data_IF_451882723818
#
_entry.id   IF_451882723818
#
_cell.length_a   1.000
_cell.length_b   1.000
_cell.length_c   1.000
_cell.angle_alpha   90.00
_cell.angle_beta   90.00
_cell.angle_gamma   90.00
#
_symmetry.space_group_name_H-M   'P 1'
#
loop_
_entity.id
_entity.type
_entity.pdbx_description
1 polymer ?
#
# COMPACT_ATOMS: atom_id res chain seq x y z
N UNK A 1 4.58 20.23 23.99
CA UNK A 1 4.81 19.93 23.30
C UNK A 1 5.42 18.46 23.38
N UNK A 2 4.54 17.41 22.65
CA UNK A 2 5.14 16.05 22.78
C UNK A 2 6.53 15.45 22.50
N UNK A 3 7.18 15.11 23.32
CA UNK A 3 8.57 14.68 23.60
C UNK A 3 8.92 14.00 22.15
N UNK A 4 10.29 14.21 21.22
CA UNK A 4 10.25 13.68 20.33
C UNK A 4 10.69 11.78 20.57
N UNK A 5 10.02 11.06 19.82
CA UNK A 5 10.47 9.50 20.15
C UNK A 5 11.37 9.31 19.21
N UNK A 6 12.51 8.15 19.64
CA UNK A 6 12.94 7.57 18.69
C UNK A 6 12.37 5.76 18.10
N UNK A 7 11.99 5.84 16.98
CA UNK A 7 10.76 5.20 16.70
C UNK A 7 12.16 4.01 15.14
N UNK A 8 11.92 2.68 15.78
CA UNK A 8 11.97 2.26 14.37
C UNK A 8 10.80 0.99 13.81
N UNK A 9 10.61 1.82 12.76
CA UNK A 9 9.58 1.14 11.40
C UNK A 9 10.22 0.25 10.79
N UNK A 10 9.60 -1.14 10.78
CA UNK A 10 10.66 -2.00 9.72
C UNK A 10 9.26 -2.18 8.95
N UNK A 11 9.83 -2.56 7.50
CA UNK A 11 9.79 -2.37 6.53
C UNK A 11 9.18 -1.27 5.55
N UNK A 12 9.80 -1.32 4.48
CA UNK A 12 9.12 -0.16 3.56
C UNK A 12 8.81 -0.28 2.61
N UNK A 13 7.04 -0.98 2.28
CA UNK A 13 5.94 -1.46 1.92
C UNK A 13 5.15 0.28 2.38
N UNK A 14 4.05 0.14 1.18
CA UNK A 14 2.91 1.21 1.72
C UNK A 14 2.98 1.81 2.91
N UNK A 15 2.25 1.09 4.29
CA UNK A 15 2.61 0.82 5.25
C UNK A 15 3.28 1.89 6.05
N UNK A 16 4.57 1.36 5.46
CA UNK A 16 5.84 1.67 6.18
C UNK A 16 6.40 2.93 5.75
N UNK A 17 6.22 3.60 4.23
CA UNK A 17 6.81 5.24 3.89
C UNK A 17 5.62 5.49 4.77
N UNK A 18 4.17 5.16 4.54
CA UNK A 18 3.20 6.49 5.32
C UNK A 18 3.43 6.42 7.06
N UNK A 19 4.15 5.34 7.14
CA UNK A 19 4.53 5.78 8.63
C UNK A 19 5.88 6.57 8.44
N UNK A 20 6.73 6.65 7.75
CA UNK A 20 7.64 7.35 7.52
C UNK A 20 7.44 8.69 7.53
N UNK A 21 6.49 9.23 6.44
CA UNK A 21 5.95 10.81 6.09
C UNK A 21 5.50 11.19 7.53
N UNK A 22 4.42 10.56 7.98
CA UNK A 22 3.26 10.77 9.15
C UNK A 22 4.25 11.34 10.41
N UNK A 23 5.03 10.01 11.06
CA UNK A 23 5.93 10.08 12.41
C UNK A 23 6.91 11.51 11.89
N UNK A 24 7.81 11.41 10.66
CA UNK A 24 8.55 12.32 10.42
C UNK A 24 8.11 13.78 10.71
N UNK A 25 6.84 13.97 9.82
CA UNK A 25 5.96 15.19 10.07
C UNK A 25 5.51 15.40 11.31
N UNK A 26 5.47 14.65 12.29
CA UNK A 26 5.07 15.08 13.36
C UNK A 26 6.29 15.11 14.52
N UNK A 27 7.65 15.05 14.08
CA UNK A 27 9.02 15.50 14.24
C UNK A 27 9.18 14.17 15.23
N UNK A 28 9.08 13.21 15.54
CA UNK A 28 9.76 11.76 15.47
C UNK A 28 11.46 11.64 14.67
N UNK A 29 12.39 10.65 15.82
CA UNK A 29 13.30 10.38 15.10
C UNK A 29 12.94 9.00 14.27
N UNK A 30 13.21 8.45 13.22
CA UNK A 30 12.70 7.37 12.63
C UNK A 30 14.26 6.67 12.30
N UNK A 31 14.46 5.31 12.40
CA UNK A 31 15.43 4.17 12.03
C UNK A 31 14.23 3.33 10.85
N UNK A 32 14.04 3.43 10.04
CA UNK A 32 13.54 2.64 9.00
C UNK A 32 14.04 1.68 8.07
N UNK A 33 13.88 0.24 8.29
CA UNK A 33 14.48 -0.53 7.49
C UNK A 33 14.02 -1.47 6.40
N UNK A 34 14.76 -1.75 5.52
CA UNK A 34 14.12 -2.50 4.43
C UNK A 34 14.41 -3.47 3.90
N UNK A 35 14.60 -4.73 4.04
CA UNK A 35 15.26 -6.00 3.21
C UNK A 35 15.07 -5.83 2.00
N UNK A 36 14.98 -5.41 1.03
CA UNK A 36 15.51 -4.70 -0.53
C UNK A 36 16.67 -4.36 -0.36
N UNK A 37 17.65 -4.81 -1.10
CA UNK A 37 18.58 -3.12 -1.61
C UNK A 37 18.18 -2.50 -2.31
N UNK A 38 17.43 -2.57 -3.29
CA UNK A 38 17.21 -1.30 -4.03
C UNK A 38 15.44 -1.18 -3.69
N UNK A 39 14.52 -0.90 -2.87
CA UNK A 39 13.35 -0.66 -2.67
C UNK A 39 12.74 0.27 -3.74
N UNK A 40 11.55 -0.27 -4.77
CA UNK A 40 11.31 0.25 -5.83
C UNK A 40 9.69 -0.41 -5.86
N UNK A 41 9.44 0.52 -7.20
CA UNK A 41 7.76 0.44 -7.63
C UNK A 41 7.21 -1.07 -8.45
N UNK A 42 7.31 -1.67 -6.99
CA UNK A 42 6.65 -3.30 -7.81
C UNK A 42 5.34 -3.57 -7.70
N UNK A 43 5.12 -3.99 -8.47
CA UNK A 43 2.85 -4.49 -8.73
C UNK A 43 1.93 -3.87 -9.27
N UNK A 44 1.49 -4.40 -9.57
CA UNK A 44 -0.23 -4.03 -10.44
C UNK A 44 -0.61 -3.09 -9.78
N UNK A 45 -1.85 -2.98 -10.46
CA UNK A 45 -2.67 -1.58 -10.27
C UNK A 45 -3.93 -2.48 -8.76
N UNK A 46 -3.97 -1.26 -8.13
CA UNK A 46 -5.31 -1.27 -7.03
C UNK A 46 -6.01 -0.13 -6.85
N UNK A 47 -7.15 -0.43 -5.94
CA UNK A 47 -8.32 0.86 -6.39
C UNK A 47 -7.99 1.26 -4.62
N UNK A 48 -7.47 2.75 -4.24
CA UNK A 48 -7.79 3.08 -3.79
C UNK A 48 -8.91 3.78 -3.14
N UNK A 49 -9.62 3.01 -1.96
CA UNK A 49 -10.90 3.69 -1.35
C UNK A 49 -10.95 5.28 -0.83
N UNK A 50 -12.31 6.13 -0.93
CA UNK A 50 -11.79 7.24 -0.34
C UNK A 50 -11.61 7.51 1.01
N UNK A 51 -11.12 6.27 2.05
CA UNK A 51 -10.70 6.86 3.26
C UNK A 51 -9.27 6.54 2.93
N UNK A 52 -8.54 6.13 1.89
CA UNK A 52 -7.07 5.94 1.38
C UNK A 52 -6.65 7.48 1.20
N UNK A 53 -7.75 8.03 0.12
CA UNK A 53 -7.52 9.02 -0.24
C UNK A 53 -8.09 10.29 0.55
N UNK A 54 -8.74 10.21 1.90
CA UNK A 54 -8.69 11.35 2.83
C UNK A 54 -6.98 11.36 3.46
N UNK A 55 -6.82 9.99 3.90
CA UNK A 55 -5.71 9.83 4.24
C UNK A 55 -4.11 10.27 3.12
N UNK A 56 -4.39 10.80 2.16
CA UNK A 56 -3.25 11.25 1.07
C UNK A 56 -3.78 12.76 1.18
N UNK A 57 -4.56 12.91 1.44
CA UNK A 57 -5.03 14.30 1.55
C UNK A 57 -4.43 15.15 2.57
N UNK A 58 -4.26 14.52 4.00
CA UNK A 58 -3.82 14.64 5.12
C UNK A 58 -2.34 15.02 5.00
N UNK A 59 -1.91 13.81 3.98
CA UNK A 59 -0.64 13.91 3.92
C UNK A 59 0.41 15.29 2.62
N UNK A 60 -1.06 15.79 2.05
CA UNK A 60 -1.12 16.75 1.28
C UNK A 60 -0.55 16.13 -0.16
N UNK A 61 -0.63 15.04 -0.34
CA UNK A 61 -0.28 14.03 -1.34
C UNK A 61 -1.27 13.64 -2.82
N UNK A 62 -2.69 14.23 -2.25
CA UNK A 62 -4.11 13.77 -3.13
C UNK A 62 -3.90 14.65 -4.25
N UNK A 63 -3.77 15.80 -4.33
CA UNK A 63 -3.53 15.96 -5.92
C UNK A 63 -2.83 15.52 -6.37
N UNK A 64 -1.25 15.17 -6.69
CA UNK A 64 -0.48 14.15 -7.13
C UNK A 64 -1.14 12.53 -7.11
N UNK A 65 -1.56 12.63 -6.25
CA UNK A 65 -2.12 10.91 -6.58
C UNK A 65 -3.31 10.71 -7.73
N UNK A 66 -3.97 12.63 -8.03
CA UNK A 66 -5.15 11.88 -8.80
C UNK A 66 -4.55 12.61 -10.14
N UNK A 67 -3.19 13.35 -10.37
CA UNK A 67 -2.57 13.20 -11.35
C UNK A 67 -2.57 11.73 -11.99
N UNK A 68 -1.71 10.88 -11.17
CA UNK A 68 -1.33 9.44 -12.04
C UNK A 68 -2.74 8.65 -12.00
N UNK A 69 -3.33 8.82 -11.27
CA UNK A 69 -4.54 7.18 -11.17
C UNK A 69 -5.62 8.41 -11.76
N UNK A 70 -6.38 7.03 -12.12
CA UNK A 70 -7.51 6.67 -12.36
C UNK A 70 -8.73 7.09 -11.91
N UNK A 71 -9.81 8.38 -11.39
CA UNK A 71 -11.00 8.37 -11.11
C UNK A 71 -12.18 6.79 -11.10
N UNK A 72 -12.46 6.30 -10.43
CA UNK A 72 -13.42 5.07 -10.31
C UNK A 72 -14.95 5.53 -9.75
N UNK A 73 -15.70 5.62 -10.34
CA UNK A 73 -17.27 5.65 -10.15
C UNK A 73 -18.62 4.94 -9.76
N UNK A 74 -17.91 3.82 -10.41
CA UNK A 74 -18.63 2.46 -10.27
C UNK A 74 -17.86 1.51 -10.11
N UNK A 75 -18.38 0.67 -8.76
CA UNK A 75 -18.04 -0.79 -9.14
C UNK A 75 -18.52 -1.83 -9.31
N UNK A 76 -18.86 -2.25 -10.97
CA UNK A 76 -19.67 -3.85 -11.76
C UNK A 76 -19.06 -4.48 -11.76
N UNK A 77 -20.03 -5.88 -11.50
CA UNK A 77 -19.50 -7.23 -11.86
C UNK A 77 -21.23 -7.69 -11.90
N UNK A 78 -20.78 -8.54 -12.57
CA UNK A 78 -22.00 -9.51 -13.25
C UNK A 78 -21.23 -11.27 -13.57
N UNK A 79 -22.50 -11.81 -13.69
CA UNK A 79 -22.42 -13.31 -14.04
C UNK A 79 -22.25 -13.42 -15.84
N UNK A 80 -21.52 -14.74 -16.34
CA UNK A 80 -21.65 -14.76 -17.78
C UNK A 80 -22.90 -14.36 -18.18
N UNK A 81 -23.96 -14.58 -18.16
CA UNK A 81 -25.35 -14.55 -18.29
C UNK A 81 -25.66 -13.21 -17.78
N UNK A 82 -24.82 -11.90 -18.09
CA UNK A 82 -25.28 -10.73 -17.67
C UNK A 82 -25.86 -10.58 -15.96
N UNK A 83 -26.37 -11.34 -15.65
CA UNK A 83 -26.87 -10.88 -13.81
C UNK A 83 -26.18 -9.73 -12.83
N UNK A 84 -26.46 -9.03 -12.79
CA UNK A 84 -25.32 -7.98 -12.16
C UNK A 84 -25.38 -8.68 -10.83
N UNK A 85 -23.74 -8.60 -10.50
CA UNK A 85 -23.85 -9.55 -8.98
C UNK A 85 -23.15 -8.33 -7.76
N UNK A 86 -22.41 -7.41 -8.18
CA UNK A 86 -22.65 -5.72 -7.93
C UNK A 86 -22.84 -4.89 -8.59
N UNK A 87 -23.25 -4.06 -8.37
CA UNK A 87 -23.80 -2.73 -8.93
C UNK A 87 -23.02 -1.88 -7.55
N UNK A 88 -22.12 -1.14 -7.61
CA UNK A 88 -22.28 -0.01 -6.58
C UNK A 88 -21.67 1.24 -6.39
N UNK A 89 -22.27 2.46 -6.45
CA UNK A 89 -22.09 3.68 -7.18
C UNK A 89 -21.56 4.72 -6.26
N UNK A 90 -20.16 5.18 -6.18
CA UNK A 90 -19.76 6.08 -5.01
C UNK A 90 -20.79 7.11 -4.84
N UNK A 91 -21.50 7.93 -5.65
CA UNK A 91 -22.52 9.17 -5.72
C UNK A 91 -23.83 8.90 -4.74
N UNK A 92 -24.06 7.46 -4.82
CA UNK A 92 -25.44 6.88 -3.91
C UNK A 92 -25.11 6.59 -2.48
N UNK A 93 -23.89 7.09 -2.03
CA UNK A 93 -23.22 7.20 -0.73
C UNK A 93 -23.01 8.91 -0.77
N UNK A 94 -22.30 9.80 -1.05
CA UNK A 94 -22.20 11.17 -1.53
C UNK A 94 -21.51 11.51 -2.73
N UNK A 95 -22.36 12.13 -3.60
CA UNK A 95 -21.91 12.56 -4.92
C UNK A 95 -20.18 13.31 -4.63
N UNK A 96 -19.41 13.45 -3.96
CA UNK A 96 -18.64 14.07 -4.06
C UNK A 96 -17.05 12.62 -3.73
N UNK A 97 -17.60 11.80 -3.51
CA UNK A 97 -17.19 10.15 -3.11
C UNK A 97 -16.57 9.81 -4.77
N UNK A 98 -15.37 9.01 -4.87
CA UNK A 98 -14.57 8.22 -6.18
C UNK A 98 -13.92 7.60 -5.15
N UNK A 99 -13.69 5.86 -6.12
CA UNK A 99 -12.23 5.54 -5.92
C UNK A 99 -11.66 6.32 -6.65
N UNK A 100 -9.99 5.76 -6.56
CA UNK A 100 -8.91 6.51 -7.44
C UNK A 100 -8.43 4.42 -7.65
N UNK A 101 -8.10 3.86 -8.94
CA UNK A 101 -7.21 3.57 -9.54
C UNK A 101 -5.99 3.70 -9.67
N UNK A 102 -4.85 3.10 -9.37
CA UNK A 102 -3.44 3.33 -9.17
C UNK A 102 -2.43 2.35 -9.36
N UNK A 103 -1.54 2.80 -10.17
CA UNK A 103 -0.50 1.78 -9.98
C UNK A 103 0.15 1.93 -8.87
N UNK A 104 1.17 0.57 -7.99
CA UNK A 104 1.39 0.37 -6.86
C UNK A 104 2.43 1.52 -6.87
N UNK A 105 3.22 1.66 -8.33
CA UNK A 105 4.72 2.40 -8.49
C UNK A 105 4.13 3.41 -8.39
N UNK A 106 3.12 3.99 -8.49
CA UNK A 106 3.00 5.41 -8.25
C UNK A 106 2.72 6.23 -7.19
N UNK A 107 2.05 5.25 -6.06
CA UNK A 107 1.75 5.52 -5.08
C UNK A 107 3.26 5.12 -3.80
N UNK A 108 3.94 4.36 -4.75
CA UNK A 108 5.39 4.28 -4.08
C UNK A 108 6.67 5.35 -3.82
N UNK A 109 6.14 5.91 -5.60
CA UNK A 109 7.13 7.26 -5.69
C UNK A 109 6.23 8.49 -4.85
N UNK A 110 5.21 8.61 -5.15
CA UNK A 110 4.36 9.79 -4.26
C UNK A 110 5.44 9.39 -2.92
N UNK A 111 5.10 8.71 -2.13
CA UNK A 111 5.23 8.57 -0.36
C UNK A 111 6.97 8.58 -0.41
N UNK A 112 7.77 8.07 -1.36
CA UNK A 112 8.88 8.35 -1.09
C UNK A 112 9.42 9.64 -1.25
N UNK A 113 8.93 10.30 -2.44
CA UNK A 113 9.12 11.90 -2.15
C UNK A 113 8.92 12.47 -1.37
N UNK A 114 7.87 12.29 -0.79
CA UNK A 114 7.00 13.00 0.49
C UNK A 114 7.94 12.95 1.79
N UNK A 115 9.06 11.66 2.09
CA UNK A 115 9.61 11.81 2.86
C UNK A 115 11.11 12.34 2.64
N UNK A 116 11.44 13.35 3.53
CA UNK A 116 12.67 13.72 3.22
C UNK A 116 13.93 12.99 3.78
N UNK A 117 13.88 12.44 4.56
CA UNK A 117 14.71 11.37 5.05
C UNK A 117 15.55 10.19 4.24
N UNK A 118 14.79 9.71 3.08
CA UNK A 118 14.78 8.37 2.40
C UNK A 118 15.69 8.29 2.18
N UNK A 119 16.99 8.86 1.99
CA UNK A 119 18.06 8.83 1.90
C UNK A 119 19.28 8.19 3.20
N UNK A 120 18.37 7.84 4.33
CA UNK A 120 18.40 7.53 5.23
C UNK A 120 17.74 6.23 5.66
N UNK A 121 16.97 5.83 4.91
CA UNK A 121 16.62 4.40 4.93
C UNK A 121 17.57 3.57 5.03
N UNK A 122 17.35 2.43 5.66
CA UNK A 122 18.27 1.14 6.36
C UNK A 122 18.19 -0.44 5.23
N UNK A 123 18.72 0.31 3.74
CA UNK A 123 18.52 -0.82 2.53
C UNK A 123 19.12 -1.75 3.03
N UNK A 124 18.86 -3.05 2.18
CA UNK A 124 19.89 -4.85 2.30
C UNK A 124 19.49 -5.05 3.92
N UNK A 125 18.48 -4.06 4.84
CA UNK A 125 18.36 -4.85 6.27
C UNK A 125 17.10 -5.27 6.50
N UNK A 126 17.34 -6.88 6.56
CA UNK A 126 16.02 -7.35 6.91
C UNK A 126 16.18 -6.96 8.74
N UNK A 127 14.84 -7.16 9.21
CA UNK A 127 15.00 -7.45 11.03
C UNK A 127 14.51 -8.79 11.11
N UNK A 128 15.06 -9.43 12.05
CA UNK A 128 14.75 -11.09 11.92
C UNK A 128 14.59 -11.05 13.71
N UNK A 129 14.50 -10.13 14.43
CA UNK A 129 14.27 -10.58 16.15
C UNK A 129 13.80 -9.20 16.54
N UNK A 130 13.21 -8.71 17.57
CA UNK A 130 13.31 -8.03 18.60
C UNK A 130 13.68 -8.70 20.25
N UNK A 131 14.44 -7.88 20.23
CA UNK A 131 14.64 -8.09 22.27
C UNK A 131 13.66 -8.17 23.61
N UNK A 132 14.30 -9.15 24.15
CA UNK A 132 12.72 -9.61 25.17
C UNK A 132 12.01 -7.59 26.14
N UNK A 133 13.10 -6.97 25.86
CA UNK A 133 12.52 -5.85 26.28
C UNK A 133 11.35 -4.99 25.26
N UNK A 134 11.36 -5.50 24.44
CA UNK A 134 11.06 -5.13 22.75
C UNK A 134 11.64 -3.20 22.44
N UNK A 135 12.21 -3.17 22.73
CA UNK A 135 13.51 -1.67 22.89
C UNK A 135 14.87 -1.91 21.57
N UNK A 136 15.13 -3.24 21.21
CA UNK A 136 15.73 -3.41 19.98
C UNK A 136 15.69 -4.28 18.87
N UNK A 137 15.88 -3.86 17.58
CA UNK A 137 16.00 -4.86 16.73
C UNK A 137 16.87 -5.39 16.69
N UNK A 138 17.69 -6.95 15.99
CA UNK A 138 18.34 -7.54 15.38
C UNK A 138 18.43 -7.44 13.60
N UNK A 139 19.11 -7.18 13.32
CA UNK A 139 19.00 -7.53 11.54
C UNK A 139 19.59 -8.99 11.18
N UNK A 140 19.31 -9.17 10.14
CA UNK A 140 20.11 -10.56 9.57
C UNK A 140 21.37 -10.48 9.21
N UNK A 141 22.18 -10.40 9.76
CA UNK A 141 23.47 -10.56 9.83
C UNK A 141 23.94 -10.31 11.66
N UNK A 142 23.01 -10.19 12.33
CA UNK A 142 23.08 -10.43 13.67
C UNK A 142 23.28 -9.24 14.90
N UNK A 143 23.13 -8.04 13.97
CA UNK A 143 23.63 -6.47 14.47
C UNK A 143 22.29 -6.21 15.34
N UNK A 144 22.33 -5.79 16.53
CA UNK A 144 21.39 -4.99 17.31
C UNK A 144 21.08 -3.36 17.02
N UNK A 145 19.83 -2.82 16.79
CA UNK A 145 19.92 -1.66 16.65
C UNK A 145 18.52 -0.75 17.90
N UNK A 146 18.76 0.52 17.83
CA UNK A 146 18.41 1.04 19.21
C UNK A 146 18.73 1.28 20.29
N UNK A 147 18.56 1.65 21.42
CA UNK A 147 17.24 1.45 22.25
C UNK A 147 16.17 2.05 21.31
N UNK A 148 14.57 2.08 21.32
CA UNK A 148 13.62 2.50 20.50
C UNK A 148 12.75 2.66 21.78
N UNK A 149 11.77 4.14 21.62
CA UNK A 149 10.67 4.36 22.83
C UNK A 149 9.96 3.40 21.76
N UNK A 150 9.53 2.72 20.27
CA UNK A 150 8.48 2.28 19.85
C UNK A 150 9.27 1.72 18.30
N UNK A 151 8.95 0.17 18.28
CA UNK A 151 9.14 -0.74 17.30
C UNK A 151 7.66 -0.78 16.45
N UNK A 152 7.42 -0.22 15.29
CA UNK A 152 6.19 -0.54 14.56
C UNK A 152 6.86 -1.82 13.28
N UNK A 153 6.17 -3.38 13.32
CA UNK A 153 6.08 -4.11 12.53
C UNK A 153 5.58 -3.79 11.38
N UNK A 154 5.98 -3.33 10.04
CA UNK A 154 5.37 -3.07 8.95
C UNK A 154 6.00 -4.07 7.74
N UNK A 155 6.33 -5.24 8.32
CA UNK A 155 6.83 -5.84 7.38
C UNK A 155 5.98 -6.78 6.48
N UNK A 156 4.71 -6.85 6.50
CA UNK A 156 4.06 -7.37 5.37
C UNK A 156 3.26 -8.79 5.74
N UNK A 157 2.39 -9.29 5.33
CA UNK A 157 1.55 -10.52 5.54
C UNK A 157 2.28 -11.69 5.68
N UNK A 158 3.57 -11.70 5.22
CA UNK A 158 4.44 -13.06 5.53
C UNK A 158 5.43 -12.50 6.70
N UNK A 159 4.96 -11.52 7.69
CA UNK A 159 5.93 -10.74 8.74
C UNK A 159 6.58 -12.20 9.37
N UNK A 160 7.48 -12.38 9.92
CA UNK A 160 7.85 -13.09 10.74
C UNK A 160 8.28 -12.81 12.19
N UNK A 161 8.34 -11.16 12.50
CA UNK A 161 8.53 -10.54 13.59
C UNK A 161 7.13 -10.49 14.56
N UNK A 162 5.74 -11.11 13.63
CA UNK A 162 4.95 -11.61 13.99
C UNK A 162 4.58 -12.17 15.18
N UNK A 163 5.41 -13.73 15.02
CA UNK A 163 5.94 -14.83 15.76
C UNK A 163 6.32 -14.41 17.01
N UNK A 164 6.83 -13.23 17.40
CA UNK A 164 7.36 -13.02 18.17
C UNK A 164 6.99 -11.81 19.57
N UNK A 165 5.91 -11.32 18.73
CA UNK A 165 5.01 -10.73 20.07
C UNK A 165 3.62 -11.53 20.62
N UNK A 166 3.50 -11.06 21.78
CA UNK A 166 2.19 -11.80 22.12
C UNK A 166 0.58 -10.96 21.34
N UNK A 167 0.23 -12.54 21.20
CA UNK A 167 -0.97 -12.10 20.51
C UNK A 167 -2.46 -13.45 19.93
N UNK A 168 -3.10 -12.85 19.48
CA UNK A 168 -3.90 -13.52 18.58
C UNK A 168 -3.16 -14.01 17.39
N UNK A 169 -2.93 -15.42 16.72
CA UNK A 169 -2.61 -15.30 15.60
C UNK A 169 -3.10 -16.39 15.06
N UNK A 170 -3.98 -15.94 13.46
CA UNK A 170 -4.39 -16.54 12.20
C UNK A 170 -3.58 -16.51 11.21
N UNK A 171 -2.28 -17.47 11.29
CA UNK A 171 -1.47 -17.45 10.08
C UNK A 171 -1.55 -18.87 9.54
N UNK A 172 -2.16 -18.29 7.87
CA UNK A 172 -2.68 -19.45 7.55
C UNK A 172 -3.36 -18.88 5.95
N UNK A 173 -1.78 -19.47 5.04
CA UNK A 173 -2.43 -19.10 3.45
C UNK A 173 -3.32 -19.70 2.69
N UNK A 174 -4.30 -18.71 2.22
CA UNK A 174 -5.37 -18.99 1.91
C UNK A 174 -5.04 -20.24 0.70
N UNK A 175 -6.26 -21.08 0.52
CA UNK A 175 -6.52 -21.93 -0.54
C UNK A 175 -6.25 -21.36 -2.10
N UNK A 176 -6.52 -20.40 -2.05
CA UNK A 176 -6.71 -19.23 -3.12
C UNK A 176 -6.08 -18.32 -3.68
N UNK A 177 -5.24 -18.00 -4.89
CA UNK A 177 -4.55 -17.05 -5.30
C UNK A 177 -5.13 -16.24 -6.41
N UNK A 178 -4.40 -15.03 -6.89
CA UNK A 178 -5.01 -14.08 -7.95
C UNK A 178 -3.68 -13.47 -8.93
N UNK A 179 -3.83 -13.50 -9.69
CA UNK A 179 -2.67 -13.40 -10.77
C UNK A 179 -3.60 -11.43 -10.90
N UNK A 180 -2.82 -10.87 -11.00
CA UNK A 180 -2.60 -8.98 -11.24
C UNK A 180 -1.42 -8.62 -12.42
N UNK A 181 -2.10 -8.48 -13.74
CA UNK A 181 -0.93 -7.47 -14.57
C UNK A 181 -0.90 -6.28 -14.89
N UNK A 182 -0.59 -5.76 -15.53
CA UNK A 182 -0.88 -4.13 -15.57
C UNK A 182 -0.85 -4.57 -17.54
N UNK A 183 -1.62 -3.69 -18.22
CA UNK A 183 -2.13 -3.97 -19.38
C UNK A 183 -2.58 -2.61 -19.91
N UNK A 184 -1.54 -2.27 -21.19
CA UNK A 184 -2.22 -0.87 -21.81
C UNK A 184 -3.53 -0.85 -21.91
N UNK A 185 -4.43 0.26 -21.68
CA UNK A 185 -5.63 0.55 -21.52
C UNK A 185 -6.57 0.37 -22.86
N UNK A 186 -5.82 0.97 -23.73
CA UNK A 186 -6.01 0.71 -24.91
C UNK A 186 -7.89 1.58 -24.99
N UNK A 187 -8.47 0.96 -26.22
CA UNK A 187 -9.95 1.59 -26.46
C UNK A 187 -10.88 1.08 -25.42
N UNK A 188 -10.36 0.59 -24.37
CA UNK A 188 -11.54 0.14 -23.17
C UNK A 188 -12.37 1.36 -22.56
N UNK A 189 -13.69 0.63 -22.78
CA UNK A 189 -15.13 1.88 -22.83
C UNK A 189 -14.77 2.22 -21.50
N UNK A 190 -15.04 1.34 -20.60
CA UNK A 190 -15.18 1.62 -18.69
C UNK A 190 -14.26 2.29 -18.06
N UNK A 191 -13.92 3.47 -18.64
CA UNK A 191 -12.65 4.13 -18.05
C UNK A 191 -12.75 4.76 -16.84
N UNK A 192 -14.01 4.75 -16.08
CA UNK A 192 -14.40 5.12 -15.04
C UNK A 192 -15.13 3.70 -14.11
N UNK A 193 -14.99 3.22 -14.15
CA UNK A 193 -15.92 1.22 -13.66
C UNK A 193 -14.71 0.59 -13.01
N UNK A 194 -15.00 -0.63 -12.34
CA UNK A 194 -13.84 -1.46 -11.76
C UNK A 194 -15.08 -2.52 -12.62
N UNK A 195 -14.87 -3.01 -13.79
CA UNK A 195 -15.36 -4.03 -14.40
C UNK A 195 -15.29 -5.79 -14.07
N UNK A 196 -16.42 -6.24 -13.42
CA UNK A 196 -15.88 -7.92 -12.78
C UNK A 196 -16.82 -8.76 -13.32
N UNK A 197 -16.22 -10.13 -13.71
CA UNK A 197 -16.92 -11.40 -14.18
C UNK A 197 -16.77 -12.32 -12.89
N UNK A 198 -18.16 -13.08 -12.31
CA UNK A 198 -17.74 -14.06 -11.80
C UNK A 198 -18.55 -15.45 -11.97
N UNK A 199 -17.60 -16.18 -11.76
CA UNK A 199 -18.04 -17.76 -11.95
C UNK A 199 -18.77 -18.37 -10.60
N UNK A 200 -19.82 -18.02 -9.94
CA UNK A 200 -19.64 -17.82 -8.65
C UNK A 200 -18.84 -17.30 -7.83
N UNK A 201 -18.69 -18.66 -6.83
CA UNK A 201 -17.34 -17.77 -5.20
C UNK A 201 -16.39 -18.67 -5.78
N UNK A 202 -16.11 -19.10 -7.02
CA UNK A 202 -14.67 -19.80 -7.60
C UNK A 202 -13.99 -19.16 -8.37
N UNK A 203 -14.77 -18.08 -9.26
CA UNK A 203 -13.36 -17.68 -10.08
C UNK A 203 -13.89 -16.03 -10.66
N UNK A 204 -13.13 -15.05 -10.01
CA UNK A 204 -13.37 -13.56 -10.67
C UNK A 204 -12.21 -13.95 -11.52
N UNK A 205 -12.34 -12.34 -12.44
CA UNK A 205 -11.46 -12.09 -13.51
C UNK A 205 -12.09 -10.01 -13.44
N UNK A 206 -11.42 -8.71 -13.01
CA UNK A 206 -11.55 -7.75 -12.89
C UNK A 206 -10.52 -6.73 -14.10
N UNK A 207 -11.00 -5.56 -14.29
CA UNK A 207 -10.23 -4.84 -14.79
C UNK A 207 -10.51 -3.85 -14.66
N UNK A 208 -9.56 -2.91 -14.23
CA UNK A 208 -9.40 -1.68 -13.50
C UNK A 208 -8.76 -0.24 -13.95
N UNK A 209 -9.08 0.70 -14.85
CA UNK A 209 -8.47 1.68 -14.89
C UNK A 209 -7.50 2.48 -13.67
N UNK A 210 -5.94 1.95 -14.01
CA UNK A 210 -5.22 2.27 -12.95
C UNK A 210 -4.26 3.33 -12.90
N UNK A 211 -4.52 4.64 -14.33
CA UNK A 211 -3.92 5.65 -14.46
C UNK A 211 -2.44 5.34 -14.81
N UNK A 212 -1.52 6.55 -14.83
CA UNK A 212 0.06 6.40 -15.27
C UNK A 212 0.79 6.18 -13.90
N UNK A 213 1.93 6.16 -14.29
CA UNK A 213 3.20 6.40 -12.86
C UNK A 213 4.21 7.19 -13.53
N UNK A 214 4.58 8.18 -12.26
CA UNK A 214 5.75 9.74 -12.44
C UNK A 214 6.82 8.15 -13.82
N UNK A 215 7.32 9.18 -14.82
CA UNK A 215 8.35 8.78 -15.76
C UNK A 215 7.78 7.47 -16.55
N UNK A 216 5.99 7.50 -16.58
CA UNK A 216 5.47 6.14 -17.59
C UNK A 216 4.27 6.54 -17.65
N UNK A 217 4.15 7.68 -18.70
CA UNK A 217 3.04 8.08 -19.30
C UNK A 217 1.65 7.10 -19.54
N UNK A 218 1.84 5.99 -19.96
CA UNK A 218 0.72 4.89 -20.40
C UNK A 218 -0.20 4.78 -19.08
N UNK A 219 -1.02 5.36 -20.07
CA UNK A 219 -2.26 4.80 -18.90
C UNK A 219 -2.57 2.97 -19.17
N UNK A 220 -2.88 2.46 -18.14
CA UNK A 220 -2.99 1.09 -17.83
C UNK A 220 -4.65 0.58 -17.40
N UNK A 221 -4.73 -0.81 -17.37
CA UNK A 221 -5.65 -1.05 -16.69
C UNK A 221 -4.80 -2.94 -15.45
#
# INVERSE_FOLDING_TARGET
MQQALRIAVVGYGTAGQALAVLLGADGHQLDVFERAAKPGPVGAGFLLQPSGLQVLWKMGLLSQALVHGAPVRRLYGETPCGRAVMDMQYRDLDARLMGVGMQRGALFSLLCEAWPEYAQLHTDTQITAIDHEGRRVQDQRGHWHGPYDLIIAADGSASTLRAQVQGTQLDRVYPWGALWCLLPRGDWPFVDELRQRYIGARKMIGLLPVGTRPGDDTSRL
#
